data_IF_847886520313
#
_entry.id   IF_847886520313
#
_cell.length_a   1.000
_cell.length_b   1.000
_cell.length_c   1.000
_cell.angle_alpha   90.00
_cell.angle_beta   90.00
_cell.angle_gamma   90.00
#
_symmetry.space_group_name_H-M   'P 1'
#
loop_
_entity.id
_entity.type
_entity.pdbx_description
1 polymer ?
#
# COMPACT_ATOMS: atom_id res chain seq x y z
N UNK A 1 7.77 34.08 4.98
CA UNK A 1 7.54 33.07 5.91
C UNK A 1 7.77 33.63 7.23
N UNK A 2 6.36 33.28 8.13
CA UNK A 2 6.80 34.29 9.31
C UNK A 2 7.84 33.17 10.26
N UNK A 3 7.66 34.38 11.51
CA UNK A 3 8.51 33.30 13.09
C UNK A 3 8.03 32.17 12.96
N UNK A 4 6.74 32.53 13.25
CA UNK A 4 5.87 31.53 13.39
C UNK A 4 5.89 30.24 12.93
N UNK A 5 5.95 30.14 11.57
CA UNK A 5 5.86 28.90 10.56
C UNK A 5 7.42 28.35 10.94
N UNK A 6 8.37 29.39 10.72
CA UNK A 6 9.79 28.56 10.97
C UNK A 6 9.89 28.05 12.36
N UNK A 7 9.32 28.09 13.22
CA UNK A 7 9.54 27.68 14.47
C UNK A 7 8.91 26.23 14.83
N UNK A 8 7.41 26.32 13.68
CA UNK A 8 6.84 25.11 13.33
C UNK A 8 7.32 24.05 13.03
N UNK A 9 8.17 24.46 11.93
CA UNK A 9 9.05 23.82 10.82
C UNK A 9 10.12 23.04 11.71
N UNK A 10 10.67 24.14 12.48
CA UNK A 10 11.95 23.73 13.28
C UNK A 10 11.57 22.47 14.33
N UNK A 11 10.24 22.74 14.98
CA UNK A 11 9.99 22.04 15.67
C UNK A 11 9.47 20.40 15.15
N UNK A 12 8.86 20.53 14.15
CA UNK A 12 8.47 19.50 13.22
C UNK A 12 10.13 18.45 13.29
N UNK A 13 10.68 19.43 12.67
CA UNK A 13 12.00 18.69 11.71
C UNK A 13 12.96 17.79 12.87
N UNK A 14 12.83 18.40 14.71
CA UNK A 14 13.45 18.07 15.30
C UNK A 14 12.62 16.68 16.08
N UNK A 15 11.04 17.20 15.95
CA UNK A 15 10.54 15.56 16.71
C UNK A 15 10.61 14.74 15.80
N UNK A 16 10.26 15.14 14.07
CA UNK A 16 10.73 13.72 13.44
C UNK A 16 12.57 12.93 13.43
N UNK A 17 13.18 13.66 13.21
CA UNK A 17 14.99 13.15 13.88
C UNK A 17 14.82 12.06 14.76
N UNK A 18 13.95 12.92 15.42
CA UNK A 18 14.15 11.58 17.24
C UNK A 18 13.31 10.74 16.87
N UNK A 19 12.12 10.63 16.28
CA UNK A 19 11.74 8.92 15.86
C UNK A 19 12.42 8.50 14.87
N UNK A 20 12.98 8.72 13.99
CA UNK A 20 13.92 8.05 13.17
C UNK A 20 14.36 7.56 13.98
N UNK A 21 15.61 8.57 14.35
CA UNK A 21 16.47 7.66 15.50
C UNK A 21 16.37 6.62 16.43
N UNK A 22 14.93 6.89 17.12
CA UNK A 22 14.10 5.55 17.70
C UNK A 22 13.99 4.62 16.84
N UNK A 23 13.40 4.65 15.75
CA UNK A 23 12.90 3.54 15.02
C UNK A 23 13.98 2.62 14.23
N UNK A 24 15.20 3.66 14.07
CA UNK A 24 17.00 2.68 13.72
C UNK A 24 17.41 2.26 14.64
N UNK A 25 16.77 2.21 16.09
CA UNK A 25 17.31 1.20 17.02
C UNK A 25 16.21 0.39 17.72
N UNK A 26 15.54 0.29 17.09
CA UNK A 26 14.06 -0.56 17.03
C UNK A 26 14.63 -2.07 16.71
N UNK A 27 14.38 -3.25 17.42
CA UNK A 27 14.16 -4.77 17.32
C UNK A 27 13.42 -5.05 16.90
N UNK A 28 13.06 -5.62 16.19
CA UNK A 28 11.75 -6.24 15.39
C UNK A 28 11.91 -7.76 15.96
N UNK A 29 11.15 -8.01 16.18
CA UNK A 29 11.16 -9.89 16.72
C UNK A 29 10.93 -10.74 15.47
N UNK A 30 11.17 -11.63 15.39
CA UNK A 30 11.76 -12.41 14.04
C UNK A 30 10.97 -13.61 14.56
N UNK A 31 10.80 -13.68 15.88
CA UNK A 31 9.33 -14.94 15.97
C UNK A 31 8.14 -14.91 16.15
N UNK A 32 7.64 -12.99 15.48
CA UNK A 32 6.14 -12.77 15.45
C UNK A 32 6.12 -13.34 14.42
N UNK A 33 5.26 -14.32 13.51
CA UNK A 33 4.83 -14.44 12.57
C UNK A 33 3.88 -13.35 11.73
N UNK A 34 4.22 -11.83 11.99
CA UNK A 34 3.84 -10.41 11.12
C UNK A 34 4.22 -10.09 9.83
N UNK A 35 3.14 -9.71 9.09
CA UNK A 35 3.88 -8.90 7.54
C UNK A 35 4.65 -7.59 8.16
N UNK A 36 5.68 -7.21 7.17
CA UNK A 36 5.42 -5.67 7.51
C UNK A 36 4.54 -4.24 7.21
N UNK A 37 3.91 -5.05 6.67
CA UNK A 37 1.98 -3.98 6.27
C UNK A 37 1.74 -4.28 7.90
N UNK A 38 1.28 -5.26 8.88
CA UNK A 38 0.80 -5.45 10.12
C UNK A 38 2.03 -4.38 10.92
N UNK A 39 3.27 -5.09 10.56
CA UNK A 39 4.33 -3.95 11.96
C UNK A 39 4.02 -3.20 11.70
N UNK A 40 3.88 -2.02 10.54
CA UNK A 40 3.81 -0.89 10.31
C UNK A 40 2.84 0.02 11.10
N UNK A 41 1.40 -1.17 10.44
CA UNK A 41 -0.07 -0.41 11.17
C UNK A 41 0.14 -0.21 12.50
N UNK A 42 0.45 -1.27 13.23
CA UNK A 42 0.47 -1.39 14.80
C UNK A 42 1.81 -0.12 15.24
N UNK A 43 2.70 0.16 14.64
CA UNK A 43 3.42 1.32 14.73
C UNK A 43 3.00 2.76 14.48
N UNK A 44 1.73 2.93 13.78
CA UNK A 44 1.07 4.05 13.09
C UNK A 44 1.23 5.18 15.13
N UNK A 45 0.34 4.92 15.61
CA UNK A 45 0.14 5.61 16.72
C UNK A 45 2.10 6.29 17.06
N UNK A 46 2.71 5.26 17.32
CA UNK A 46 4.16 5.33 17.72
C UNK A 46 4.98 6.24 16.97
N UNK A 47 5.01 5.97 15.69
CA UNK A 47 6.05 6.71 14.31
C UNK A 47 5.00 7.35 13.51
N UNK A 48 3.85 8.16 13.34
CA UNK A 48 2.83 8.45 12.51
C UNK A 48 3.36 9.00 11.36
N UNK A 49 4.41 9.87 11.09
CA UNK A 49 4.95 10.70 10.38
C UNK A 49 6.17 8.91 9.14
N UNK A 50 6.55 8.86 10.02
CA UNK A 50 7.39 7.39 9.78
C UNK A 50 5.97 6.68 9.09
N UNK A 51 5.14 5.72 9.20
CA UNK A 51 3.73 5.03 9.47
C UNK A 51 3.55 5.77 7.37
N UNK A 52 3.45 7.05 7.30
CA UNK A 52 2.76 7.62 6.36
C UNK A 52 4.17 7.67 5.28
N UNK A 53 5.23 7.92 5.54
CA UNK A 53 6.41 7.07 4.48
C UNK A 53 6.51 6.05 4.14
N UNK A 54 6.18 4.95 4.89
CA UNK A 54 6.43 3.76 4.86
C UNK A 54 5.29 3.28 4.31
N UNK A 55 3.85 3.76 4.38
CA UNK A 55 2.56 3.49 3.74
C UNK A 55 2.50 3.64 2.26
N UNK A 56 3.40 4.73 1.78
CA UNK A 56 3.61 5.58 0.75
C UNK A 56 4.82 4.78 0.05
N UNK A 57 5.77 3.91 0.33
CA UNK A 57 6.82 3.36 -0.22
C UNK A 57 6.22 1.91 -0.49
N UNK A 58 5.30 0.95 0.51
CA UNK A 58 4.86 -0.23 0.09
C UNK A 58 3.13 -0.06 -0.71
N UNK A 59 2.86 1.50 -0.79
CA UNK A 59 1.72 1.39 -2.26
C UNK A 59 2.43 1.28 -3.29
N UNK A 60 4.00 1.37 -3.73
CA UNK A 60 4.65 1.36 -4.68
C UNK A 60 4.90 -0.23 -5.35
N UNK A 61 4.36 -0.44 -6.16
CA UNK A 61 4.42 -1.81 -7.31
C UNK A 61 5.76 -2.14 -7.58
N UNK A 62 6.55 -3.50 -6.93
CA UNK A 62 7.93 -3.52 -7.22
C UNK A 62 7.70 -4.13 -9.18
N UNK A 63 6.66 -4.07 -9.66
CA UNK A 63 7.23 -4.75 -11.26
C UNK A 63 6.32 -4.31 -11.61
N UNK A 64 6.23 -3.34 -12.97
CA UNK A 64 5.53 -3.29 -13.81
C UNK A 64 4.90 -5.25 -14.57
N UNK A 65 5.35 -5.67 -14.22
CA UNK A 65 4.54 -7.28 -14.85
C UNK A 65 3.02 -7.46 -13.28
N UNK A 66 3.46 -7.37 -12.30
CA UNK A 66 2.76 -6.88 -11.10
C UNK A 66 0.79 -7.45 -11.87
N UNK A 67 0.52 -6.84 -12.93
CA UNK A 67 -0.65 -6.54 -13.77
C UNK A 67 -0.90 -7.62 -14.58
N UNK A 68 0.04 -8.45 -15.07
CA UNK A 68 0.08 -8.96 -15.96
C UNK A 68 -1.00 -10.19 -16.38
N UNK A 69 -1.33 -10.87 -15.00
CA UNK A 69 -2.11 -11.98 -14.68
C UNK A 69 -3.69 -11.44 -14.62
N UNK A 70 -3.84 -9.93 -14.71
CA UNK A 70 -5.28 -9.24 -14.91
C UNK A 70 -5.50 -8.83 -16.91
N UNK A 71 -4.39 -8.80 -17.14
CA UNK A 71 -4.33 -8.19 -18.44
C UNK A 71 -4.46 -9.14 -19.36
N UNK A 72 -3.92 -10.34 -18.76
CA UNK A 72 -4.22 -12.23 -19.76
C UNK A 72 -5.46 -12.28 -19.66
N UNK A 73 -6.19 -12.08 -18.46
CA UNK A 73 -7.79 -12.60 -18.10
C UNK A 73 -8.52 -11.22 -18.84
N UNK A 74 -8.47 -9.73 -18.47
CA UNK A 74 -9.10 -8.87 -19.95
C UNK A 74 -8.51 -9.03 -21.28
N UNK A 75 -7.71 -9.39 -21.67
CA UNK A 75 -7.78 -10.15 -23.09
C UNK A 75 -8.02 -11.12 -23.37
N UNK A 76 -8.11 -12.49 -22.63
CA UNK A 76 -9.36 -13.51 -22.51
C UNK A 76 -10.59 -12.50 -23.12
N UNK A 77 -11.22 -11.94 -22.28
CA UNK A 77 -12.66 -11.40 -22.50
C UNK A 77 -12.75 -10.77 -23.20
N UNK A 78 -11.84 -9.48 -23.89
CA UNK A 78 -11.88 -8.75 -24.87
C UNK A 78 -11.72 -9.41 -26.37
N UNK A 79 -10.85 -11.02 -26.67
CA UNK A 79 -10.36 -10.96 -27.80
C UNK A 79 -11.27 -12.22 -27.90
N UNK A 80 -11.83 -12.92 -27.43
CA UNK A 80 -12.50 -14.25 -27.10
C UNK A 80 -13.99 -13.83 -28.04
N UNK A 81 -14.21 -13.63 -29.55
CA UNK A 81 -15.63 -13.23 -30.19
C UNK A 81 -17.15 -13.98 -29.38
N UNK A 82 -17.27 -15.23 -28.73
CA UNK A 82 -18.11 -15.64 -28.46
C UNK A 82 -18.38 -15.06 -26.74
N UNK A 83 -17.07 -14.76 -26.15
CA UNK A 83 -16.97 -13.41 -24.68
C UNK A 83 -16.89 -12.44 -24.73
N UNK A 84 -16.92 -11.75 -25.76
CA UNK A 84 -16.52 -10.18 -25.89
C UNK A 84 -17.81 -8.87 -25.73
N UNK A 85 -16.93 -8.93 -24.21
CA UNK A 85 -17.65 -7.63 -23.02
C UNK A 85 -17.23 -6.27 -24.10
N UNK A 86 -18.16 -5.68 -23.53
CA UNK A 86 -17.71 -3.97 -23.78
C UNK A 86 -16.75 -3.92 -22.94
N UNK A 87 -15.73 -2.95 -22.56
CA UNK A 87 -14.55 -2.42 -22.32
C UNK A 87 -14.79 -2.00 -20.61
N UNK A 88 -16.07 -1.50 -20.31
CA UNK A 88 -16.63 -1.10 -18.83
C UNK A 88 -16.77 -2.32 -18.39
N UNK A 89 -17.15 -3.98 -18.79
CA UNK A 89 -17.83 -4.68 -18.47
C UNK A 89 -16.55 -5.61 -17.67
N UNK A 90 -15.56 -5.29 -18.71
CA UNK A 90 -14.23 -6.22 -18.43
C UNK A 90 -13.33 -5.69 -17.65
N UNK A 91 -13.05 -4.46 -17.08
CA UNK A 91 -12.96 -3.58 -16.02
C UNK A 91 -13.33 -3.93 -14.80
N UNK A 92 -14.95 -4.01 -14.80
CA UNK A 92 -15.45 -4.43 -13.97
C UNK A 92 -15.19 -5.88 -13.29
N UNK A 93 -14.75 -6.81 -14.53
CA UNK A 93 -14.61 -8.30 -13.87
C UNK A 93 -13.04 -8.35 -13.44
N UNK A 94 -12.32 -7.78 -14.21
CA UNK A 94 -10.72 -7.50 -13.49
C UNK A 94 -10.54 -7.00 -12.07
N UNK A 95 -11.22 -5.59 -11.43
CA UNK A 95 -10.99 -5.30 -11.03
C UNK A 95 -12.14 -6.44 -9.58
N UNK A 96 -13.00 -6.78 -10.07
CA UNK A 96 -13.58 -8.00 -9.20
C UNK A 96 -12.97 -9.41 -8.62
N UNK A 97 -12.06 -9.60 -9.35
CA UNK A 97 -11.54 -10.70 -9.54
C UNK A 97 -10.17 -10.30 -8.75
N UNK A 98 -9.81 -9.24 -8.95
CA UNK A 98 -8.68 -8.66 -7.89
C UNK A 98 -9.08 -8.46 -6.69
N UNK A 99 -10.45 -7.81 -6.26
CA UNK A 99 -10.93 -7.66 -5.02
C UNK A 99 -11.35 -9.59 -4.35
N UNK A 100 -11.91 -10.13 -5.26
CA UNK A 100 -12.05 -11.14 -4.22
C UNK A 100 -10.76 -12.48 -3.99
N UNK A 101 -9.97 -11.61 -4.55
CA UNK A 101 -8.71 -12.64 -4.26
C UNK A 101 -8.02 -11.79 -3.02
N UNK A 102 -8.52 -10.30 -2.76
CA UNK A 102 -7.71 -9.53 -1.80
C UNK A 102 -8.85 -9.78 -0.05
N UNK A 103 -10.04 -10.24 -0.20
CA UNK A 103 -10.68 -10.36 0.32
C UNK A 103 -11.83 -11.20 -0.08
N UNK A 104 -11.78 -12.76 0.26
CA UNK A 104 -12.33 -14.18 -0.03
C UNK A 104 -13.38 -14.01 0.59
N UNK A 105 -13.27 -13.58 1.81
CA UNK A 105 -14.54 -13.73 2.89
C UNK A 105 -15.81 -12.86 2.53
N UNK A 106 -15.40 -12.10 1.54
CA UNK A 106 -16.86 -10.97 0.97
C UNK A 106 -17.54 -11.71 0.49
N UNK A 107 -17.28 -13.03 -0.18
CA UNK A 107 -18.07 -14.13 -0.93
C UNK A 107 -18.34 -15.31 -0.61
N UNK A 108 -18.44 -14.95 0.86
CA UNK A 108 -19.73 -15.88 1.69
C UNK A 108 -20.86 -15.57 1.97
#
# INVERSE_FOLDING_TARGET
>A
MSTDEMNRYLHYSSRFITLFCRCMNERVDVSMEETVECYWKRKEAEYPQLFEVAATIFSTVPSESICETCFSLAGYILDKRRTRQQYSRAELIVVGSQLASKYPQWLE
#
